data_IF_129276097781
#
_entry.id   IF_129276097781
#
_cell.length_a   1.000
_cell.length_b   1.000
_cell.length_c   1.000
_cell.angle_alpha   90.00
_cell.angle_beta   90.00
_cell.angle_gamma   90.00
#
_symmetry.space_group_name_H-M   'P 1'
#
loop_
_entity.id
_entity.type
_entity.pdbx_description
1 polymer ?
#
# COMPACT_ATOMS: atom_id res chain seq x y z
N UNK A 1 3.89 6.85 2.25
CA UNK A 1 2.25 8.00 2.58
C UNK A 1 3.03 8.63 3.83
N UNK A 2 3.91 8.43 4.97
CA UNK A 2 3.49 8.72 5.98
C UNK A 2 4.51 10.03 5.84
N UNK A 3 5.31 10.39 4.75
CA UNK A 3 6.20 11.95 4.99
C UNK A 3 5.60 12.79 3.88
N UNK A 4 3.97 12.34 3.47
CA UNK A 4 4.01 13.49 2.39
C UNK A 4 2.88 14.12 2.99
N UNK A 5 2.40 15.42 2.21
CA UNK A 5 1.65 16.23 3.19
C UNK A 5 0.01 16.26 2.15
N UNK A 6 0.05 15.34 1.21
CA UNK A 6 -1.65 14.95 0.97
C UNK A 6 -1.25 13.62 0.28
N UNK A 7 -0.97 12.63 1.46
CA UNK A 7 -1.16 10.95 0.60
C UNK A 7 -1.87 10.45 -0.29
N UNK A 8 -2.87 11.13 -0.33
CA UNK A 8 -3.50 10.80 -0.84
C UNK A 8 -3.36 11.08 -2.82
N UNK A 9 -2.87 11.70 -3.13
CA UNK A 9 -2.76 12.40 -4.26
C UNK A 9 -1.27 12.49 -4.56
N UNK A 10 -0.68 12.71 -3.51
CA UNK A 10 1.43 12.61 -4.40
C UNK A 10 1.99 11.72 -3.94
N UNK A 11 1.42 10.28 -3.79
CA UNK A 11 2.07 8.80 -3.43
C UNK A 11 2.02 8.38 -4.95
N UNK A 12 1.33 8.31 -5.81
CA UNK A 12 1.72 8.39 -7.23
C UNK A 12 3.08 8.80 -8.12
N UNK A 13 2.96 9.95 -7.69
CA UNK A 13 4.34 10.73 -8.87
C UNK A 13 5.64 10.11 -7.66
N UNK A 14 5.24 9.73 -6.18
CA UNK A 14 6.91 9.45 -5.87
C UNK A 14 7.01 7.47 -6.97
N UNK A 15 5.82 6.83 -6.71
CA UNK A 15 5.83 5.67 -7.40
C UNK A 15 6.26 6.00 -8.47
N UNK A 16 5.69 6.33 -9.54
CA UNK A 16 6.18 7.13 -11.20
C UNK A 16 7.51 6.95 -11.14
N UNK A 17 8.06 8.32 -10.50
CA UNK A 17 9.51 8.48 -9.87
C UNK A 17 10.16 7.58 -10.12
N UNK A 18 10.17 7.27 -8.94
CA UNK A 18 11.40 5.95 -8.67
C UNK A 18 11.13 4.65 -9.14
N UNK A 19 9.72 4.35 -10.09
CA UNK A 19 9.42 3.10 -10.88
C UNK A 19 10.36 3.35 -12.10
N UNK A 20 9.96 4.47 -12.94
CA UNK A 20 10.71 4.71 -14.06
C UNK A 20 11.80 4.73 -14.04
N UNK A 21 12.51 4.47 -13.00
CA UNK A 21 14.51 4.89 -12.79
C UNK A 21 14.68 3.17 -12.55
N UNK A 22 14.08 2.30 -12.09
CA UNK A 22 14.04 1.12 -11.53
C UNK A 22 15.03 1.02 -10.11
N UNK A 23 14.10 2.11 -9.47
CA UNK A 23 15.06 2.54 -8.00
C UNK A 23 13.83 1.79 -6.95
N UNK A 24 13.05 1.37 -7.11
CA UNK A 24 12.26 0.32 -6.64
C UNK A 24 12.51 -0.81 -6.36
N UNK A 25 13.04 -1.29 -5.38
CA UNK A 25 12.71 -2.69 -5.22
C UNK A 25 12.47 -3.62 -3.80
N UNK A 26 11.63 -2.70 -3.05
CA UNK A 26 10.94 -3.42 -2.04
C UNK A 26 9.18 -2.85 -1.74
N UNK A 27 8.05 -3.37 -2.25
CA UNK A 27 7.17 -2.34 -1.40
C UNK A 27 6.66 -2.70 -0.14
N UNK A 28 6.66 -1.87 0.84
CA UNK A 28 5.81 -2.33 2.23
C UNK A 28 4.45 -1.31 2.15
N UNK A 29 3.29 -1.72 1.55
CA UNK A 29 2.30 -1.81 1.33
C UNK A 29 1.17 -2.08 3.47
N UNK A 30 0.74 -0.73 3.43
CA UNK A 30 -0.26 -0.58 4.24
C UNK A 30 -1.03 0.67 4.30
N UNK A 31 -1.87 0.95 5.17
CA UNK A 31 -2.83 2.77 4.78
C UNK A 31 -3.06 3.10 5.65
N UNK A 32 -3.03 4.54 5.55
CA UNK A 32 -2.97 5.89 6.57
C UNK A 32 -4.37 6.81 6.35
N UNK A 33 -4.82 7.16 7.55
CA UNK A 33 -5.75 8.58 7.50
C UNK A 33 -4.86 9.35 7.62
N UNK A 34 -4.94 10.43 7.49
CA UNK A 34 -4.01 11.91 7.72
C UNK A 34 -3.18 12.30 6.58
N UNK A 35 -1.85 12.65 7.32
CA UNK A 35 -0.52 13.26 6.47
C UNK A 35 0.74 13.10 7.41
N UNK A 36 1.45 13.61 6.81
CA UNK A 36 3.01 13.81 7.51
C UNK A 36 2.41 14.49 8.66
N UNK A 37 3.33 14.26 9.69
CA UNK A 37 3.43 14.94 11.20
C UNK A 37 1.79 14.53 11.99
N UNK A 38 1.03 13.65 11.44
CA UNK A 38 -0.35 13.70 11.56
C UNK A 38 -0.74 12.50 10.90
N UNK A 39 -1.03 11.62 11.44
CA UNK A 39 -1.37 10.21 10.43
C UNK A 39 -2.33 9.17 11.51
N UNK A 40 -2.75 8.09 11.17
CA UNK A 40 -3.60 7.02 11.83
C UNK A 40 -3.15 5.56 10.99
N UNK A 41 -2.49 4.83 10.96
CA UNK A 41 -2.70 3.53 10.67
C UNK A 41 -3.37 2.75 10.56
N UNK A 42 -4.34 2.62 9.60
CA UNK A 42 -5.48 1.95 9.72
C UNK A 42 -5.63 0.61 8.79
N UNK A 43 -6.60 0.00 8.58
CA UNK A 43 -6.94 -1.60 7.31
C UNK A 43 -6.84 -0.60 6.07
N UNK A 44 -6.19 -1.57 5.28
CA UNK A 44 -5.66 -1.60 4.30
C UNK A 44 -6.55 -0.61 3.49
N UNK A 45 -7.87 -1.38 3.20
CA UNK A 45 -9.26 -0.89 2.53
C UNK A 45 -9.83 0.26 2.81
N UNK A 46 -9.49 1.11 3.74
CA UNK A 46 -9.85 2.18 4.87
C UNK A 46 -8.68 3.27 4.26
N UNK A 47 -8.10 3.68 4.64
CA UNK A 47 -7.34 4.71 4.06
C UNK A 47 -7.19 6.01 3.10
N UNK A 48 -6.65 6.78 2.99
CA UNK A 48 -6.62 8.03 1.99
C UNK A 48 -5.96 7.34 0.91
N UNK A 49 -5.18 6.43 0.92
CA UNK A 49 -4.77 6.46 -0.50
C UNK A 49 -5.13 5.11 -1.03
N UNK A 50 -5.43 5.20 -2.54
CA UNK A 50 -6.11 4.21 -3.10
C UNK A 50 -4.94 3.28 -3.39
N UNK A 51 -5.15 2.18 -3.04
CA UNK A 51 -4.14 1.36 -3.17
C UNK A 51 -3.93 0.02 -4.67
N UNK A 52 -5.87 0.44 -5.18
CA UNK A 52 -5.74 0.06 -6.55
C UNK A 52 -5.01 0.96 -7.40
N UNK A 53 -4.51 2.54 -7.44
CA UNK A 53 -4.10 3.38 -7.91
C UNK A 53 -2.36 3.55 -7.81
N UNK A 54 -2.17 2.71 -6.84
CA UNK A 54 -0.46 2.60 -6.24
C UNK A 54 -0.27 1.16 -7.26
N UNK A 55 -1.13 0.13 -6.89
CA UNK A 55 -0.76 -1.25 -7.70
C UNK A 55 -0.95 -1.38 -9.54
N UNK A 56 -1.44 -0.30 -10.08
CA UNK A 56 -1.64 0.29 -11.11
C UNK A 56 -0.24 0.73 -11.87
N UNK A 57 -0.15 1.78 -10.73
CA UNK A 57 1.41 2.80 -11.26
C UNK A 57 2.37 1.89 -10.86
N UNK A 58 2.77 0.80 -9.86
CA UNK A 58 3.27 -0.10 -10.17
C UNK A 58 3.67 -0.78 -11.48
N UNK A 59 2.82 -1.19 -11.93
CA UNK A 59 2.50 -1.94 -13.24
C UNK A 59 2.73 -1.48 -14.39
N UNK A 60 2.34 -0.23 -14.33
CA UNK A 60 2.64 0.40 -15.13
C UNK A 60 4.43 1.19 -15.63
N UNK A 61 5.26 1.14 -14.88
CA UNK A 61 6.45 1.38 -14.22
C UNK A 61 7.06 -0.03 -14.19
N UNK A 62 6.26 -1.22 -14.61
CA UNK A 62 6.89 -2.44 -14.58
C UNK A 62 8.09 -2.95 -13.82
N UNK A 63 7.31 -2.79 -12.48
CA UNK A 63 7.79 -3.19 -11.33
C UNK A 63 7.75 -4.53 -11.30
N UNK A 64 9.31 -5.43 -11.02
CA UNK A 64 9.04 -6.77 -11.33
C UNK A 64 8.77 -7.20 -9.48
N UNK A 65 9.22 -7.02 -8.70
CA UNK A 65 9.36 -7.36 -7.21
C UNK A 65 8.25 -7.72 -6.03
N UNK A 66 8.10 -7.80 -5.09
CA UNK A 66 6.93 -8.01 -4.13
C UNK A 66 6.66 -6.87 -3.76
N UNK A 67 4.83 -7.28 -4.01
CA UNK A 67 4.45 -5.95 -2.65
C UNK A 67 3.96 -6.89 -1.53
N UNK A 68 4.24 -6.61 -0.28
CA UNK A 68 4.43 -7.21 0.89
C UNK A 68 3.34 -6.05 1.99
N UNK A 69 1.98 -6.86 2.72
CA UNK A 69 1.57 -5.94 3.31
C UNK A 69 2.52 -5.70 4.59
N UNK A 70 2.49 -4.21 5.11
CA UNK A 70 3.34 -3.90 6.38
C UNK A 70 2.58 -4.10 7.54
N UNK A 71 1.99 -3.02 7.82
CA UNK A 71 1.63 -2.89 9.70
C UNK A 71 -0.02 -3.44 9.16
N UNK A 72 -0.72 -3.35 10.26
CA UNK A 72 -2.15 -3.73 10.21
C UNK A 72 -2.76 -3.39 11.81
N UNK A 73 -3.61 -2.60 11.84
CA UNK A 73 -4.41 -2.61 13.35
C UNK A 73 -4.40 -3.95 14.11
N UNK A 74 -4.12 -3.56 15.54
CA UNK A 74 -4.00 -4.66 16.48
C UNK A 74 -5.64 -4.33 17.60
N UNK A 75 -6.03 -5.72 17.42
CA UNK A 75 -7.08 -6.42 18.16
C UNK A 75 -7.02 -7.22 19.18
N UNK A 76 -8.20 -6.84 20.31
CA UNK A 76 -7.84 -7.90 21.65
C UNK A 76 -7.90 -9.37 21.31
N UNK A 77 -9.01 -9.51 20.55
CA UNK A 77 -9.20 -10.85 19.85
C UNK A 77 -8.10 -11.57 18.50
N UNK A 78 -7.48 -10.93 18.25
CA UNK A 78 -6.03 -11.20 17.52
C UNK A 78 -5.10 -10.50 17.83
N UNK A 79 -4.28 -10.78 18.94
CA UNK A 79 -3.12 -10.73 19.73
C UNK A 79 -1.74 -10.69 18.42
N UNK A 80 -1.85 -11.75 17.80
CA UNK A 80 -0.98 -11.94 17.10
C UNK A 80 -1.23 -11.37 15.58
N UNK A 81 -2.15 -10.64 15.22
CA UNK A 81 -2.19 -9.58 13.91
C UNK A 81 -2.70 -10.90 12.99
N UNK A 82 -2.87 -11.57 13.10
CA UNK A 82 -2.81 -13.00 12.50
C UNK A 82 -4.05 -12.70 10.91
N UNK A 83 -5.14 -12.22 11.70
CA UNK A 83 -6.50 -11.81 11.00
C UNK A 83 -6.18 -10.55 10.09
N UNK A 84 -6.07 -9.65 11.00
CA UNK A 84 -5.13 -8.34 10.36
C UNK A 84 -4.66 -8.42 9.38
N UNK A 85 -3.64 -9.21 9.21
CA UNK A 85 -2.70 -9.80 8.03
C UNK A 85 -3.07 -10.61 7.13
N UNK A 86 -3.63 -11.50 7.23
CA UNK A 86 -4.92 -12.56 6.30
C UNK A 86 -5.67 -11.47 5.50
N UNK A 87 -6.58 -10.62 5.91
CA UNK A 87 -7.43 -9.51 5.44
C UNK A 87 -6.13 -9.06 4.59
N UNK A 88 -5.45 -8.74 4.47
CA UNK A 88 -4.41 -7.44 4.05
C UNK A 88 -4.09 -8.06 3.09
N UNK A 89 -3.22 -9.39 2.98
CA UNK A 89 -3.40 -10.47 2.11
C UNK A 89 -4.05 -10.35 0.83
N UNK A 90 -5.05 -10.42 1.72
CA UNK A 90 -6.18 -11.22 0.56
C UNK A 90 -6.71 -10.11 -0.08
N UNK A 91 -6.77 -8.99 0.39
CA UNK A 91 -7.18 -7.70 -0.41
C UNK A 91 -6.09 -7.23 -1.20
N UNK A 92 -4.61 -7.25 -1.16
CA UNK A 92 -3.80 -6.81 -1.85
C UNK A 92 -3.73 -8.37 -3.58
N UNK A 93 -4.03 -9.35 -2.83
CA UNK A 93 -3.91 -10.22 -4.09
C UNK A 93 -5.89 -9.90 -4.84
N UNK A 94 -6.44 -9.48 -4.49
CA UNK A 94 -8.02 -9.02 -4.92
C UNK A 94 -7.80 -7.98 -5.93
N UNK A 95 -6.71 -7.13 -5.31
CA UNK A 95 -6.32 -5.62 -6.03
C UNK A 95 -5.36 -6.02 -7.35
N UNK A 96 -4.36 -6.73 -7.05
CA UNK A 96 -3.51 -6.97 -8.12
C UNK A 96 -4.04 -8.12 -9.33
N UNK A 97 -5.13 -8.67 -8.97
CA UNK A 97 -5.94 -9.79 -10.07
C UNK A 97 -6.30 -8.71 -10.75
N UNK A 98 -7.40 -7.56 -10.31
CA UNK A 98 -8.65 -6.91 -10.62
C UNK A 98 -7.26 -5.76 -11.82
N UNK A 99 -6.37 -5.43 -11.19
CA UNK A 99 -5.29 -4.41 -11.85
C UNK A 99 -5.00 -5.41 -13.03
N UNK A 100 -4.96 -6.74 -13.37
CA UNK A 100 -3.73 -7.53 -14.23
C UNK A 100 -2.74 -7.98 -13.57
N UNK A 101 -2.85 -9.71 -13.48
CA UNK A 101 -1.65 -9.62 -12.69
C UNK A 101 -0.42 -9.34 -13.94
N UNK A 102 0.49 -9.02 -13.83
CA UNK A 102 2.12 -8.85 -14.81
C UNK A 102 1.91 -10.52 -15.37
#
# INVERSE_FOLDING_TARGET
SEMLEDPAREIYDVVRYFGERDKLFNIHMRNIRGRRDNFQEVYIDEGDVDVYRVLMTLRETGYPYMVMPDHVPGHPDDPGRRQGFAHAFGYLQGVMNAVGRA
#
